data_IF_107460145616
#
_entry.id   IF_107460145616
#
_cell.length_a   1.000
_cell.length_b   1.000
_cell.length_c   1.000
_cell.angle_alpha   90.00
_cell.angle_beta   90.00
_cell.angle_gamma   90.00
#
_symmetry.space_group_name_H-M   'P 1'
#
loop_
_entity.id
_entity.type
_entity.pdbx_description
1 polymer ?
#
# COMPACT_ATOMS: atom_id res chain seq x y z
N UNK A 1 -5.63 -6.82 -49.80
CA UNK A 1 -6.67 -6.12 -49.36
C UNK A 1 -8.31 -6.79 -49.30
N UNK A 2 -8.41 -7.72 -48.33
CA UNK A 2 -9.77 -8.01 -47.47
C UNK A 2 -9.94 -8.43 -46.52
N UNK A 3 -10.57 -8.26 -45.97
CA UNK A 3 -11.71 -8.70 -44.81
C UNK A 3 -10.20 -8.74 -43.08
N UNK A 4 -10.15 -7.51 -43.29
CA UNK A 4 -9.50 -7.07 -41.29
C UNK A 4 -10.72 -6.76 -40.51
N UNK A 5 -11.44 -7.98 -40.07
CA UNK A 5 -12.90 -7.37 -39.44
C UNK A 5 -12.57 -8.70 -38.47
N UNK A 6 -12.65 -7.90 -37.20
CA UNK A 6 -12.72 -8.42 -36.10
C UNK A 6 -11.63 -9.60 -35.39
N UNK A 7 -10.87 -9.51 -35.11
CA UNK A 7 -10.17 -9.77 -33.83
C UNK A 7 -8.79 -8.73 -33.52
N UNK A 8 -8.51 -8.19 -32.00
CA UNK A 8 -7.49 -7.28 -31.67
C UNK A 8 -6.47 -7.80 -31.85
N UNK A 9 -5.81 -7.13 -33.09
CA UNK A 9 -4.30 -6.97 -33.02
C UNK A 9 -3.39 -6.34 -32.42
N UNK A 10 -3.01 -6.41 -31.23
CA UNK A 10 -2.11 -6.05 -30.64
C UNK A 10 -0.82 -5.70 -30.85
N UNK A 11 -0.15 -4.45 -31.23
CA UNK A 11 0.73 -3.98 -31.63
C UNK A 11 1.72 -3.51 -30.45
N UNK A 12 2.94 -4.96 -30.34
CA UNK A 12 4.12 -4.26 -29.48
C UNK A 12 4.83 -4.79 -30.13
N UNK A 13 6.41 -3.85 -30.01
CA UNK A 13 7.74 -4.32 -30.49
C UNK A 13 8.45 -4.90 -30.73
N UNK A 14 8.97 -4.75 -31.87
CA UNK A 14 9.91 -5.79 -32.46
C UNK A 14 10.50 -6.87 -31.65
N UNK A 15 9.67 -8.11 -31.86
CA UNK A 15 10.24 -9.24 -30.68
C UNK A 15 10.74 -10.37 -32.01
N UNK A 16 12.42 -10.60 -32.24
CA UNK A 16 12.46 -11.79 -32.79
C UNK A 16 11.61 -12.66 -33.09
N UNK A 17 10.90 -13.09 -32.00
CA UNK A 17 10.09 -14.45 -31.57
C UNK A 17 9.42 -14.42 -32.64
N UNK A 18 8.49 -13.05 -33.44
CA UNK A 18 7.64 -13.36 -34.27
C UNK A 18 7.80 -13.34 -35.68
N UNK A 19 8.47 -13.92 -36.36
CA UNK A 19 9.64 -14.30 -37.39
C UNK A 19 9.19 -15.69 -37.54
N UNK A 20 8.47 -16.51 -38.02
CA UNK A 20 8.32 -17.56 -38.46
C UNK A 20 8.37 -17.70 -40.11
N UNK A 21 9.62 -18.14 -40.43
CA UNK A 21 9.86 -17.99 -41.90
C UNK A 21 10.72 -16.70 -42.31
N UNK A 22 11.76 -16.07 -41.58
CA UNK A 22 12.40 -15.16 -42.59
C UNK A 22 14.32 -15.65 -42.28
N UNK A 23 15.44 -15.91 -42.85
CA UNK A 23 16.60 -15.74 -42.81
C UNK A 23 16.54 -14.43 -42.45
N UNK A 24 17.03 -14.41 -41.04
CA UNK A 24 18.02 -13.32 -41.07
C UNK A 24 17.45 -11.76 -40.85
N UNK A 25 16.48 -11.27 -39.88
CA UNK A 25 15.95 -9.93 -39.65
C UNK A 25 17.19 -9.65 -38.75
N UNK A 26 17.77 -8.57 -39.09
CA UNK A 26 18.50 -7.52 -37.88
C UNK A 26 17.99 -5.98 -37.89
N UNK A 27 18.05 -5.79 -36.64
CA UNK A 27 17.72 -4.36 -35.79
C UNK A 27 19.39 -4.22 -35.08
N UNK A 28 19.40 -2.87 -35.39
CA UNK A 28 20.72 -1.99 -34.96
C UNK A 28 20.01 -0.68 -34.60
N UNK A 29 20.09 -0.63 -33.19
CA UNK A 29 20.45 0.86 -32.82
C UNK A 29 21.74 1.41 -32.94
N UNK A 30 22.25 2.55 -33.75
CA UNK A 30 23.28 2.97 -34.75
C UNK A 30 23.31 4.17 -33.79
N UNK A 31 22.55 4.97 -32.74
CA UNK A 31 23.20 6.33 -32.32
C UNK A 31 23.94 7.34 -32.78
N UNK A 32 24.47 7.55 -34.08
CA UNK A 32 24.22 8.26 -35.15
C UNK A 32 25.16 7.59 -36.14
N UNK A 33 24.34 7.95 -37.33
CA UNK A 33 25.09 7.17 -38.58
C UNK A 33 25.83 7.51 -38.73
N UNK A 34 26.87 8.76 -38.82
CA UNK A 34 27.64 9.32 -39.70
C UNK A 34 29.23 9.83 -38.47
N UNK A 35 29.71 8.98 -37.14
CA UNK A 35 30.64 9.17 -36.33
C UNK A 35 31.19 7.79 -37.08
N UNK A 36 32.42 7.97 -37.48
CA UNK A 36 33.10 7.19 -38.21
C UNK A 36 33.52 5.87 -37.74
N UNK A 37 33.36 5.65 -36.31
CA UNK A 37 33.59 4.35 -35.65
C UNK A 37 32.24 2.94 -36.07
N UNK A 38 31.43 3.66 -35.58
CA UNK A 38 30.50 2.73 -35.38
C UNK A 38 29.85 2.24 -36.59
N UNK A 39 29.85 3.35 -37.83
CA UNK A 39 29.36 3.14 -38.80
C UNK A 39 30.22 2.04 -39.80
N UNK A 40 31.52 2.14 -39.72
CA UNK A 40 32.74 1.07 -40.35
C UNK A 40 31.80 -0.38 -39.58
N UNK A 41 32.05 -0.79 -38.44
CA UNK A 41 31.58 -1.77 -37.75
C UNK A 41 30.18 -2.14 -38.00
N UNK A 42 29.18 -0.74 -38.21
CA UNK A 42 28.18 -2.07 -38.90
C UNK A 42 28.17 -1.95 -40.07
N UNK A 43 29.19 -1.65 -40.52
CA UNK A 43 29.49 -2.10 -42.19
C UNK A 43 29.97 -3.51 -42.49
N UNK A 44 31.10 -3.27 -41.12
CA UNK A 44 31.30 -5.07 -41.47
C UNK A 44 30.46 -5.88 -40.96
N UNK A 45 29.64 -5.47 -39.85
CA UNK A 45 29.23 -6.36 -39.29
C UNK A 45 27.79 -6.85 -40.84
N UNK A 46 27.14 -5.76 -41.42
CA UNK A 46 26.41 -5.92 -42.35
C UNK A 46 26.91 -6.82 -43.50
N UNK A 47 27.95 -6.54 -43.66
CA UNK A 47 29.06 -7.37 -44.91
C UNK A 47 29.29 -9.03 -44.39
N UNK A 48 29.44 -9.25 -43.45
CA UNK A 48 30.23 -10.62 -42.98
C UNK A 48 28.23 -11.18 -42.85
N UNK A 49 27.85 -11.05 -42.12
CA UNK A 49 26.30 -11.40 -41.09
C UNK A 49 24.93 -11.48 -42.72
N UNK A 50 25.25 -10.29 -43.51
CA UNK A 50 24.55 -10.45 -45.19
C UNK A 50 22.80 -10.43 -44.78
N UNK A 51 21.94 -10.24 -44.22
CA UNK A 51 20.97 -10.13 -43.30
C UNK A 51 19.60 -10.10 -45.06
N UNK A 52 18.97 -10.44 -44.39
CA UNK A 52 17.33 -10.46 -45.55
C UNK A 52 17.26 -9.17 -45.26
N UNK A 53 16.74 -8.71 -44.20
CA UNK A 53 16.58 -7.12 -44.28
C UNK A 53 17.06 -6.48 -42.96
N UNK A 54 17.18 -5.83 -42.80
CA UNK A 54 18.36 -4.48 -41.48
C UNK A 54 17.36 -3.48 -41.43
N UNK A 55 16.91 -3.19 -39.79
CA UNK A 55 16.28 -2.00 -39.65
C UNK A 55 17.78 -1.19 -38.30
N UNK A 56 17.73 0.16 -39.26
CA UNK A 56 18.53 0.92 -38.42
C UNK A 56 17.47 2.07 -37.95
N UNK A 57 18.12 1.89 -36.03
CA UNK A 57 17.12 3.01 -35.58
C UNK A 57 18.47 4.07 -34.98
N UNK A 58 17.42 5.21 -34.26
CA UNK A 58 18.22 6.46 -33.95
C UNK A 58 19.65 6.83 -35.40
N UNK A 59 19.55 6.50 -36.25
CA UNK A 59 20.23 7.02 -37.10
C UNK A 59 20.95 8.78 -37.40
N UNK A 60 19.51 9.29 -37.17
CA UNK A 60 20.46 10.90 -36.68
C UNK A 60 20.55 11.55 -37.89
N UNK A 61 20.31 11.03 -39.03
CA UNK A 61 20.11 11.81 -40.73
C UNK A 61 19.08 12.92 -40.86
N UNK A 62 19.80 14.20 -41.89
CA UNK A 62 19.11 14.48 -42.36
C UNK A 62 18.69 13.85 -43.47
N UNK A 63 17.63 14.77 -44.80
CA UNK A 63 17.45 14.26 -46.20
C UNK A 63 18.81 14.21 -47.25
N UNK A 64 19.45 14.98 -46.57
CA UNK A 64 20.31 15.54 -47.27
C UNK A 64 22.02 14.57 -47.37
N UNK A 65 21.91 13.82 -46.19
CA UNK A 65 23.29 12.72 -46.11
C UNK A 65 22.68 11.49 -46.99
N UNK A 66 23.58 11.75 -47.89
CA UNK A 66 24.09 9.81 -48.71
C UNK A 66 24.44 9.37 -47.69
N UNK A 67 23.32 7.66 -47.99
CA UNK A 67 23.34 6.70 -46.87
C UNK A 67 23.23 5.27 -47.62
N UNK A 68 24.11 5.26 -48.59
CA UNK A 68 23.75 3.68 -49.30
C UNK A 68 24.16 2.67 -48.47
N UNK A 69 24.04 1.52 -48.72
CA UNK A 69 24.39 0.09 -47.82
C UNK A 69 24.46 -1.20 -49.10
N UNK A 70 25.57 -1.21 -49.46
CA UNK A 70 26.16 -1.87 -50.93
C UNK A 70 25.40 -3.02 -50.38
N UNK A 71 24.47 -3.59 -51.79
CA UNK A 71 23.88 -4.76 -51.41
C UNK A 71 22.04 -4.50 -51.26
N UNK A 72 22.18 -3.73 -50.83
CA UNK A 72 20.47 -3.51 -50.05
C UNK A 72 19.72 -2.32 -50.42
N UNK A 73 18.37 -2.31 -50.95
CA UNK A 73 17.61 -0.79 -51.42
C UNK A 73 17.13 -0.41 -50.03
N UNK A 74 17.21 0.65 -49.72
CA UNK A 74 16.30 1.52 -48.85
C UNK A 74 14.93 1.25 -49.69
N UNK A 75 13.96 0.89 -48.20
CA UNK A 75 12.58 0.77 -48.34
C UNK A 75 12.12 1.97 -47.81
N UNK A 76 12.57 2.33 -46.48
CA UNK A 76 11.89 3.65 -46.21
C UNK A 76 12.99 4.38 -45.28
N UNK A 77 13.27 5.70 -45.32
CA UNK A 77 13.91 6.04 -44.83
C UNK A 77 13.27 7.72 -43.99
N UNK A 78 13.36 8.18 -42.78
CA UNK A 78 12.48 8.98 -42.23
C UNK A 78 13.80 9.62 -41.33
N UNK A 79 13.94 11.05 -41.85
CA UNK A 79 15.07 11.99 -41.52
C UNK A 79 14.73 13.07 -40.50
N UNK A 80 15.69 13.48 -40.14
CA UNK A 80 15.22 14.20 -39.19
C UNK A 80 14.75 15.98 -39.68
N UNK A 81 13.51 16.19 -39.48
CA UNK A 81 13.55 17.64 -39.80
C UNK A 81 13.69 18.63 -38.67
N UNK A 82 15.18 19.12 -38.72
CA UNK A 82 15.13 20.19 -37.76
C UNK A 82 15.08 20.60 -36.42
N UNK A 83 15.35 19.36 -35.83
CA UNK A 83 15.48 19.43 -33.92
C UNK A 83 16.28 18.66 -33.27
N UNK A 84 16.38 18.88 -32.34
CA UNK A 84 17.58 18.78 -31.62
C UNK A 84 16.96 17.35 -30.71
N UNK A 85 16.08 16.50 -31.43
CA UNK A 85 15.50 15.04 -30.73
C UNK A 85 14.89 14.66 -31.80
N UNK A 86 14.79 13.93 -33.51
CA UNK A 86 14.81 14.24 -33.87
C UNK A 86 15.15 12.61 -34.06
N UNK A 87 14.48 11.60 -33.90
CA UNK A 87 14.63 10.15 -34.00
C UNK A 87 14.75 9.58 -35.30
N UNK A 88 16.07 9.47 -36.07
CA UNK A 88 16.04 8.84 -37.74
C UNK A 88 15.93 8.06 -37.49
N UNK A 89 15.29 6.75 -38.43
CA UNK A 89 14.86 5.38 -38.39
C UNK A 89 14.79 4.68 -40.10
N UNK A 90 15.56 3.79 -40.51
CA UNK A 90 16.10 3.56 -41.66
C UNK A 90 15.65 1.79 -42.42
N UNK A 91 15.05 1.84 -43.11
CA UNK A 91 15.03 0.32 -43.67
C UNK A 91 15.29 -0.32 -44.89
N UNK A 92 16.19 -1.13 -44.98
CA UNK A 92 16.91 -1.96 -45.66
C UNK A 92 16.65 -3.45 -46.22
N UNK A 93 16.78 -3.50 -47.54
CA UNK A 93 16.39 -5.51 -47.74
C UNK A 93 17.25 -5.20 -48.99
N UNK A 94 17.37 -6.68 -49.29
CA UNK A 94 17.69 -7.28 -50.56
C UNK A 94 16.81 -7.65 -51.25
N UNK A 95 15.38 -7.48 -50.80
CA UNK A 95 14.31 -8.69 -51.75
C UNK A 95 13.07 -7.00 -51.94
N UNK A 96 12.03 -7.08 -52.71
CA UNK A 96 10.84 -6.35 -53.15
C UNK A 96 9.94 -6.61 -51.80
N UNK A 97 9.96 -4.72 -51.50
CA UNK A 97 9.52 -4.56 -49.98
C UNK A 97 8.62 -3.08 -50.18
N UNK A 98 7.34 -3.36 -50.15
CA UNK A 98 6.99 -2.22 -49.86
C UNK A 98 5.91 -1.57 -49.02
N UNK A 99 5.88 -0.20 -48.65
CA UNK A 99 5.61 0.52 -47.21
C UNK A 99 3.83 0.36 -47.41
N UNK A 100 2.94 -0.30 -46.49
CA UNK A 100 1.57 -0.52 -46.54
C UNK A 100 1.09 1.09 -45.82
N UNK A 101 1.65 1.47 -44.64
CA UNK A 101 1.68 2.72 -43.93
C UNK A 101 2.23 3.33 -43.10
N UNK A 102 2.34 4.16 -42.85
CA UNK A 102 3.90 5.51 -41.89
C UNK A 102 2.29 6.18 -41.17
N UNK A 103 2.35 6.39 -40.15
CA UNK A 103 1.56 7.09 -39.02
C UNK A 103 2.84 8.02 -37.97
N UNK A 104 2.46 8.88 -38.17
CA UNK A 104 3.39 10.03 -37.13
C UNK A 104 2.55 10.52 -35.59
N UNK A 105 2.64 10.65 -34.73
CA UNK A 105 2.24 11.84 -33.90
C UNK A 105 3.09 12.19 -32.90
N UNK A 106 3.31 13.48 -32.36
CA UNK A 106 4.00 14.19 -31.72
C UNK A 106 2.88 14.44 -30.47
N UNK A 107 3.18 13.74 -29.24
CA UNK A 107 2.59 14.56 -28.02
C UNK A 107 3.47 14.55 -27.00
N UNK A 108 3.48 15.87 -26.61
CA UNK A 108 4.39 16.39 -24.90
C UNK A 108 5.78 15.46 -25.47
N UNK A 109 6.50 15.76 -25.95
CA UNK A 109 7.80 15.65 -26.57
C UNK A 109 8.16 14.23 -26.87
N UNK A 110 7.35 13.68 -27.11
CA UNK A 110 6.88 11.99 -27.79
C UNK A 110 7.05 11.63 -29.03
N UNK A 111 7.72 11.36 -29.76
CA UNK A 111 7.19 11.36 -31.20
C UNK A 111 7.29 9.39 -31.49
N UNK A 112 5.39 9.24 -31.91
CA UNK A 112 5.51 7.87 -32.22
C UNK A 112 5.54 7.48 -33.39
N UNK A 113 6.12 6.51 -33.78
CA UNK A 113 5.99 6.22 -35.58
C UNK A 113 5.44 4.87 -35.49
N UNK A 114 4.61 4.76 -36.71
CA UNK A 114 4.10 3.31 -36.73
C UNK A 114 4.32 2.93 -38.04
N UNK A 115 5.23 2.38 -38.82
CA UNK A 115 5.55 2.32 -39.66
C UNK A 115 4.79 0.41 -40.50
N UNK A 116 4.26 0.14 -41.02
CA UNK A 116 4.30 -1.46 -41.41
C UNK A 116 4.55 -1.31 -42.93
N UNK A 117 6.12 -2.33 -43.18
CA UNK A 117 6.41 -2.51 -44.39
C UNK A 117 6.47 -4.03 -44.56
N UNK A 118 5.96 -4.58 -46.01
CA UNK A 118 5.59 -5.85 -46.43
C UNK A 118 6.74 -6.24 -47.27
N UNK A 119 7.50 -7.05 -47.10
CA UNK A 119 7.93 -7.97 -48.26
C UNK A 119 8.21 -9.37 -48.10
N UNK A 120 7.63 -10.15 -49.23
CA UNK A 120 7.32 -11.42 -50.01
C UNK A 120 6.09 -11.96 -48.78
N UNK A 121 6.31 -12.20 -47.63
CA UNK A 121 5.58 -12.79 -46.32
C UNK A 121 5.44 -12.25 -45.03
N UNK A 122 6.34 -10.95 -45.23
CA UNK A 122 6.35 -10.53 -43.50
C UNK A 122 5.90 -8.76 -43.11
N UNK A 123 5.03 -8.96 -42.51
CA UNK A 123 4.61 -7.63 -41.80
C UNK A 123 5.39 -7.23 -40.36
N UNK A 124 6.43 -5.85 -40.83
CA UNK A 124 7.39 -5.54 -39.92
C UNK A 124 6.39 -3.97 -39.29
N UNK A 125 6.84 -4.37 -37.90
CA UNK A 125 6.21 -3.03 -37.25
C UNK A 125 6.92 -1.92 -36.50
N UNK A 126 7.24 -1.04 -36.34
CA UNK A 126 8.01 -0.16 -35.33
C UNK A 126 7.03 0.46 -34.86
N UNK A 127 7.50 0.19 -33.24
CA UNK A 127 6.77 0.97 -32.14
C UNK A 127 6.92 1.93 -31.02
N UNK A 128 6.69 2.72 -31.00
CA UNK A 128 6.73 3.59 -29.75
C UNK A 128 8.21 3.63 -28.63
N UNK A 129 9.11 4.66 -28.99
CA UNK A 129 10.48 5.08 -28.23
C UNK A 129 10.31 5.70 -27.50
N UNK A 130 10.45 5.55 -26.03
CA UNK A 130 10.92 6.34 -24.97
C UNK A 130 12.14 7.71 -24.80
N UNK A 131 12.04 8.34 -24.91
CA UNK A 131 13.40 9.67 -24.61
C UNK A 131 13.37 9.11 -23.48
N UNK A 132 14.45 8.31 -23.05
CA UNK A 132 14.44 8.12 -21.41
C UNK A 132 15.58 6.63 -21.89
N UNK A 133 17.14 6.91 -21.43
CA UNK A 133 18.01 5.89 -20.81
C UNK A 133 17.20 4.50 -20.39
N UNK A 134 17.72 3.43 -20.81
CA UNK A 134 17.27 2.13 -19.74
C UNK A 134 16.82 2.53 -18.68
N UNK A 135 15.41 2.25 -18.73
CA UNK A 135 15.08 2.32 -17.25
C UNK A 135 15.60 1.84 -15.67
N UNK A 136 16.26 2.95 -14.96
CA UNK A 136 17.04 2.36 -13.97
C UNK A 136 16.59 1.28 -13.73
N UNK A 137 17.67 0.38 -12.88
CA UNK A 137 17.66 -0.48 -12.15
C UNK A 137 16.58 0.05 -10.94
N UNK A 138 16.62 1.10 -10.37
CA UNK A 138 15.36 1.65 -9.44
C UNK A 138 14.38 1.69 -9.38
N UNK A 139 13.82 1.43 -10.93
CA UNK A 139 12.04 1.74 -11.29
C UNK A 139 11.57 0.42 -11.37
N UNK A 140 12.72 -0.88 -11.85
CA UNK A 140 12.30 -2.04 -11.95
C UNK A 140 13.05 -2.91 -10.61
N UNK A 141 13.41 -2.42 -10.07
CA UNK A 141 13.43 -2.57 -8.37
C UNK A 141 12.18 -2.31 -7.53
N UNK A 142 11.84 -0.64 -7.96
CA UNK A 142 10.49 -0.19 -7.55
C UNK A 142 9.13 -1.43 -7.58
N UNK A 143 9.44 -1.97 -8.80
CA UNK A 143 8.08 -2.51 -9.56
C UNK A 143 7.72 -4.29 -8.49
N UNK A 144 8.89 -4.78 -8.26
CA UNK A 144 9.73 -6.05 -7.76
C UNK A 144 9.35 -5.38 -6.12
N UNK A 145 9.57 -4.52 -5.42
CA UNK A 145 9.13 -3.93 -4.24
C UNK A 145 7.68 -3.85 -3.83
N UNK A 146 7.25 -3.27 -4.75
CA UNK A 146 5.62 -2.90 -4.71
C UNK A 146 4.90 -4.45 -4.66
N UNK A 147 5.14 -5.11 -6.00
CA UNK A 147 4.23 -6.33 -5.51
C UNK A 147 5.05 -7.39 -4.17
N UNK A 148 6.27 -7.35 -3.90
CA UNK A 148 6.57 -7.72 -2.84
C UNK A 148 5.84 -7.22 -1.66
N UNK A 149 5.64 -5.87 -1.57
CA UNK A 149 5.01 -4.88 -0.28
C UNK A 149 3.53 -5.45 -0.58
N UNK A 150 3.03 -5.72 -1.63
CA UNK A 150 1.34 -5.94 -2.08
C UNK A 150 1.08 -7.49 -1.14
N UNK A 151 2.14 -8.50 -1.42
CA UNK A 151 2.11 -9.80 -1.10
C UNK A 151 2.45 -10.21 0.39
N UNK A 152 3.87 -9.39 0.73
CA UNK A 152 3.53 -8.91 1.98
C UNK A 152 2.34 -8.48 3.09
N UNK A 153 1.29 -7.33 2.40
CA UNK A 153 0.44 -6.89 2.83
C UNK A 153 -0.93 -7.81 3.17
N UNK A 154 -0.93 -8.94 2.01
CA UNK A 154 -1.32 -9.82 1.81
C UNK A 154 -1.54 -10.94 2.86
N UNK A 155 -0.36 -11.19 3.82
CA UNK A 155 0.24 -12.00 4.39
C UNK A 155 0.01 -11.58 5.68
N UNK A 156 -0.34 -10.11 6.04
CA UNK A 156 -0.50 -9.56 7.79
C UNK A 156 -2.00 -9.20 7.65
N UNK A 157 -2.80 -9.67 6.58
CA UNK A 157 -4.39 -9.17 6.62
C UNK A 157 -4.75 -10.00 7.76
N UNK A 158 -4.32 -11.37 8.18
CA UNK A 158 -5.26 -12.25 9.07
C UNK A 158 -4.70 -11.72 10.88
N UNK A 159 -3.46 -10.89 10.98
CA UNK A 159 -3.06 -10.01 11.78
C UNK A 159 -4.56 -8.67 12.33
N UNK A 160 -4.60 -7.80 11.21
CA UNK A 160 -5.93 -6.62 10.97
C UNK A 160 -7.04 -7.58 11.37
N UNK A 161 -7.58 -8.53 10.75
CA UNK A 161 -9.00 -9.17 10.86
C UNK A 161 -8.65 -9.46 12.42
N UNK A 162 -7.80 -10.44 12.96
CA UNK A 162 -7.98 -10.50 14.46
C UNK A 162 -8.13 -9.24 15.32
N UNK A 163 -7.90 -8.44 14.95
CA UNK A 163 -7.71 -6.78 15.59
C UNK A 163 -8.94 -6.38 15.94
N UNK A 164 -9.71 -6.51 14.46
CA UNK A 164 -10.76 -5.90 14.08
C UNK A 164 -11.60 -6.77 14.51
N UNK A 165 -11.82 -7.86 15.08
CA UNK A 165 -12.68 -8.79 15.38
C UNK A 165 -12.84 -8.85 17.13
N UNK A 166 -11.53 -8.61 17.77
CA UNK A 166 -11.31 -8.61 19.06
C UNK A 166 -10.89 -10.17 19.30
N UNK A 167 -10.19 -10.64 18.58
CA UNK A 167 -9.70 -12.34 18.60
C UNK A 167 -8.26 -11.66 19.04
N UNK A 168 -8.02 -12.88 20.30
CA UNK A 168 -6.90 -12.72 20.73
C UNK A 168 -5.66 -13.49 19.69
N UNK A 169 -4.68 -12.79 19.35
CA UNK A 169 -4.00 -13.59 18.30
C UNK A 169 -2.97 -15.07 18.64
N UNK A 170 -2.87 -15.42 19.90
CA UNK A 170 -1.73 -15.87 20.01
C UNK A 170 -2.43 -17.40 20.81
N UNK A 171 -1.59 -18.39 21.05
CA UNK A 171 -1.83 -19.42 22.00
C UNK A 171 -1.42 -19.86 22.77
N UNK A 172 -0.99 -21.45 23.14
CA UNK A 172 -0.31 -21.41 23.78
C UNK A 172 1.01 -22.25 23.05
N UNK A 173 2.73 -21.24 23.54
CA UNK A 173 4.13 -21.65 23.29
C UNK A 173 3.02 -21.56 21.49
N UNK A 174 3.50 -20.05 20.53
CA UNK A 174 3.30 -20.06 19.49
C UNK A 174 4.19 -19.79 18.71
N UNK A 175 5.54 -20.28 18.54
CA UNK A 175 6.91 -19.92 17.95
C UNK A 175 7.10 -20.84 17.12
N UNK A 176 8.16 -20.56 16.31
CA UNK A 176 8.62 -21.56 15.63
C UNK A 176 8.16 -21.88 13.92
N UNK A 177 8.45 -22.56 13.39
CA UNK A 177 7.51 -22.74 11.99
C UNK A 177 6.12 -23.20 12.29
N UNK A 178 5.31 -23.39 11.34
CA UNK A 178 3.90 -23.41 11.25
C UNK A 178 3.92 -24.83 10.59
N UNK A 179 3.60 -25.88 11.05
CA UNK A 179 2.98 -26.98 10.30
C UNK A 179 1.81 -27.06 10.00
N UNK A 180 1.87 -27.37 8.43
CA UNK A 180 0.63 -27.01 7.60
C UNK A 180 0.02 -28.94 7.20
N UNK A 181 0.87 -29.80 7.52
CA UNK A 181 0.74 -30.98 7.08
C UNK A 181 -0.30 -31.72 8.59
N UNK A 182 0.01 -31.59 9.57
CA UNK A 182 -0.57 -32.14 10.78
C UNK A 182 -1.41 -30.89 11.71
N UNK A 183 -2.92 -31.20 12.24
CA UNK A 183 -3.19 -30.50 13.18
C UNK A 183 -2.04 -30.16 14.23
N UNK A 184 -2.12 -29.14 15.29
CA UNK A 184 -1.04 -28.88 16.14
C UNK A 184 -1.92 -29.60 17.28
N UNK A 185 -1.06 -29.99 18.51
CA UNK A 185 -1.08 -31.01 19.23
C UNK A 185 -1.74 -30.15 20.22
N UNK A 186 -1.93 -28.54 20.30
CA UNK A 186 -2.23 -27.63 21.54
C UNK A 186 -2.58 -26.49 20.84
N UNK A 187 -3.44 -25.51 20.87
CA UNK A 187 -4.07 -24.53 20.87
C UNK A 187 -3.09 -23.38 20.72
N UNK A 188 -2.71 -22.91 19.41
CA UNK A 188 -1.24 -22.07 19.06
C UNK A 188 -2.08 -20.88 18.33
N UNK A 189 -2.88 -20.55 18.97
CA UNK A 189 -4.10 -19.02 18.96
C UNK A 189 -4.77 -19.00 17.10
N UNK A 190 -5.31 -17.92 17.32
CA UNK A 190 -6.50 -17.59 16.20
C UNK A 190 -5.70 -17.16 15.13
N UNK A 191 -4.37 -16.51 14.94
CA UNK A 191 -3.20 -15.64 14.13
C UNK A 191 -3.06 -17.40 13.01
N UNK A 192 -2.65 -18.25 13.81
CA UNK A 192 -1.61 -19.31 13.28
C UNK A 192 -2.89 -20.68 12.81
N UNK A 193 -4.26 -20.58 13.83
CA UNK A 193 -5.26 -21.32 12.80
C UNK A 193 -5.82 -21.07 11.43
N UNK A 194 -5.78 -19.24 11.76
CA UNK A 194 -6.21 -18.67 10.18
C UNK A 194 -5.55 -18.79 9.18
N UNK A 195 -3.89 -18.79 9.14
CA UNK A 195 -3.19 -19.35 8.18
C UNK A 195 -3.19 -20.51 7.88
N UNK A 196 -3.27 -21.86 8.63
CA UNK A 196 -3.49 -22.95 8.22
C UNK A 196 -4.40 -23.23 7.16
N UNK A 197 -6.03 -22.37 8.08
CA UNK A 197 -7.07 -22.72 7.39
C UNK A 197 -7.15 -21.86 6.12
N UNK A 198 -6.44 -20.71 5.74
CA UNK A 198 -6.59 -20.21 4.41
C UNK A 198 -5.76 -21.24 3.32
N UNK A 199 -4.18 -21.68 3.65
CA UNK A 199 -3.96 -22.94 3.06
C UNK A 199 -4.76 -24.07 3.38
N UNK A 200 -5.41 -24.51 3.59
CA UNK A 200 -6.46 -25.48 3.51
C UNK A 200 -7.29 -24.83 2.66
N UNK A 201 -7.91 -23.95 2.51
CA UNK A 201 -9.01 -23.02 1.70
C UNK A 201 -8.18 -23.19 0.18
N UNK A 202 -7.29 -23.27 0.13
CA UNK A 202 -6.42 -23.51 -1.19
C UNK A 202 -5.20 -22.26 -1.86
N UNK A 203 -4.91 -21.86 -0.63
CA UNK A 203 -4.19 -20.60 -0.53
C UNK A 203 -2.85 -20.96 -1.28
N UNK A 204 -2.65 -21.59 -2.26
CA UNK A 204 -0.98 -21.95 -3.07
C UNK A 204 0.13 -20.73 -2.13
N UNK A 205 -0.21 -19.69 -2.67
CA UNK A 205 0.74 -18.70 -2.32
C UNK A 205 1.16 -18.67 -1.18
N UNK A 206 0.28 -18.35 -0.52
CA UNK A 206 0.35 -18.50 1.15
C UNK A 206 1.31 -19.71 1.70
N UNK A 207 0.78 -20.91 0.93
CA UNK A 207 1.31 -22.07 1.28
C UNK A 207 3.09 -22.46 0.99
N UNK A 208 3.30 -21.70 -0.42
CA UNK A 208 4.61 -21.81 -0.93
C UNK A 208 5.30 -20.84 0.44
N UNK A 209 4.96 -19.81 0.59
CA UNK A 209 5.67 -18.42 1.36
C UNK A 209 6.03 -19.82 2.53
N UNK A 210 4.79 -19.95 3.24
CA UNK A 210 5.09 -20.83 4.65
C UNK A 210 6.25 -21.98 4.47
N UNK A 211 6.47 -22.59 3.74
CA UNK A 211 7.47 -23.68 3.03
C UNK A 211 8.47 -23.42 3.08
N UNK A 212 8.43 -22.20 2.05
CA UNK A 212 10.59 -21.71 1.62
C UNK A 212 10.78 -20.02 1.93
N UNK A 213 9.87 -19.51 2.69
CA UNK A 213 10.88 -18.37 3.12
C UNK A 213 11.25 -18.30 4.42
N UNK A 214 12.64 -17.75 4.34
CA UNK A 214 13.54 -17.67 5.50
C UNK A 214 12.75 -16.94 6.54
N UNK A 215 13.21 -17.91 8.04
CA UNK A 215 12.44 -17.56 9.34
C UNK A 215 12.08 -16.08 9.57
N UNK A 216 13.02 -14.82 8.78
CA UNK A 216 12.80 -13.65 8.89
C UNK A 216 11.94 -12.82 8.49
N UNK A 217 11.55 -13.66 7.55
CA UNK A 217 10.43 -13.43 6.34
C UNK A 217 8.97 -14.09 6.38
N UNK A 218 8.61 -14.52 7.47
CA UNK A 218 7.41 -15.26 8.10
C UNK A 218 6.38 -14.56 8.41
N UNK A 219 6.70 -13.31 8.87
CA UNK A 219 6.30 -12.71 9.72
C UNK A 219 5.08 -12.97 10.70
N UNK A 220 5.68 -14.69 11.17
CA UNK A 220 4.68 -15.15 12.13
C UNK A 220 5.14 -14.70 13.22
N UNK A 221 6.00 -14.38 13.59
CA UNK A 221 6.83 -14.21 15.36
C UNK A 221 6.13 -13.14 15.81
N UNK A 222 6.15 -13.60 17.18
CA UNK A 222 5.62 -12.26 18.31
C UNK A 222 5.81 -10.86 18.09
N UNK A 223 7.25 -10.74 18.09
CA UNK A 223 7.97 -9.43 18.05
C UNK A 223 6.74 -8.85 16.76
N UNK A 224 7.23 -9.48 15.58
CA UNK A 224 6.31 -8.89 14.00
C UNK A 224 4.93 -8.47 14.60
N UNK A 225 4.18 -9.46 15.14
CA UNK A 225 2.90 -9.02 15.24
C UNK A 225 2.89 -7.65 16.30
N UNK A 226 3.56 -7.41 17.28
CA UNK A 226 3.79 -6.45 18.49
C UNK A 226 3.99 -5.15 17.90
N UNK A 227 4.75 -5.21 16.68
CA UNK A 227 5.31 -4.27 15.69
C UNK A 227 3.93 -3.92 15.27
N UNK A 228 3.54 -4.91 14.38
CA UNK A 228 2.22 -4.41 13.76
C UNK A 228 1.00 -3.49 14.44
N UNK A 229 1.04 -4.57 15.39
CA UNK A 229 -0.70 -4.13 16.17
C UNK A 229 0.09 -2.54 17.08
N UNK A 230 1.28 -2.09 17.05
CA UNK A 230 1.66 -1.07 17.70
C UNK A 230 1.71 0.04 16.72
N UNK A 231 2.14 -0.62 15.42
CA UNK A 231 1.84 0.94 14.35
C UNK A 231 0.42 1.13 13.79
N UNK A 232 -0.14 -0.27 14.19
CA UNK A 232 -2.43 -0.15 13.38
C UNK A 232 -2.47 0.85 14.52
N UNK A 233 -2.00 0.60 16.19
CA UNK A 233 -2.49 1.40 16.99
C UNK A 233 -2.18 2.59 16.88
N UNK A 234 -1.02 3.47 16.65
CA UNK A 234 -0.23 4.47 16.53
C UNK A 234 -1.39 5.22 15.22
N UNK A 235 -1.57 4.62 14.36
CA UNK A 235 -2.10 5.07 13.11
C UNK A 235 -3.31 5.57 13.27
N UNK A 236 -4.18 4.48 13.96
CA UNK A 236 -5.36 4.64 14.95
C UNK A 236 -5.31 5.93 15.43
N UNK A 237 -5.09 5.88 16.29
CA UNK A 237 -4.68 6.89 17.56
C UNK A 237 -4.42 8.29 16.71
N UNK A 238 -3.25 8.56 15.85
CA UNK A 238 -3.48 9.56 15.16
C UNK A 238 -4.10 10.11 14.34
N UNK A 239 -5.07 9.38 14.09
CA UNK A 239 -6.39 9.92 13.09
C UNK A 239 -7.28 10.15 14.04
N UNK A 240 -7.57 9.88 14.94
CA UNK A 240 -8.31 10.48 16.23
C UNK A 240 -8.19 11.16 16.47
N UNK A 241 -6.83 11.99 16.88
CA UNK A 241 -6.34 13.17 17.34
C UNK A 241 -6.60 14.08 16.21
N UNK A 242 -6.50 13.54 15.47
CA UNK A 242 -6.54 15.00 13.98
C UNK A 242 -7.50 15.22 13.90
N UNK A 243 -8.71 14.17 14.17
CA UNK A 243 -10.12 14.39 13.96
C UNK A 243 -10.56 15.51 15.18
N UNK A 244 -10.30 14.95 16.44
CA UNK A 244 -10.34 15.96 17.82
C UNK A 244 -9.74 17.08 17.63
N UNK A 245 -8.73 17.27 16.42
CA UNK A 245 -8.05 18.76 16.42
C UNK A 245 -9.08 19.54 15.81
N UNK A 246 -9.40 18.85 14.56
CA UNK A 246 -10.61 19.49 13.99
C UNK A 246 -12.08 20.32 14.64
N UNK A 247 -12.35 19.40 14.84
CA UNK A 247 -12.95 19.52 16.29
C UNK A 247 -13.16 20.58 17.25
N UNK A 248 -12.02 20.92 17.40
CA UNK A 248 -11.22 21.58 18.29
C UNK A 248 -12.10 21.52 20.03
N UNK A 249 -13.39 21.52 20.12
CA UNK A 249 -13.29 20.85 21.56
C UNK A 249 -13.71 19.44 21.70
N UNK A 250 -13.35 18.66 22.83
CA UNK A 250 -13.98 17.09 23.16
C UNK A 250 -14.14 17.41 24.70
N UNK A 251 -14.70 16.05 24.92
CA UNK A 251 -14.14 15.62 26.07
C UNK A 251 -13.64 14.38 26.82
N UNK A 252 -13.08 14.01 27.98
CA UNK A 252 -12.95 13.14 28.37
C UNK A 252 -13.48 12.01 28.87
N UNK A 253 -13.40 10.71 28.66
CA UNK A 253 -14.11 9.66 29.25
C UNK A 253 -13.38 8.70 29.86
N UNK A 254 -13.45 8.13 31.26
CA UNK A 254 -12.09 7.99 31.73
C UNK A 254 -12.87 6.71 32.92
N UNK A 255 -12.53 5.59 33.18
CA UNK A 255 -12.85 4.44 33.87
C UNK A 255 -11.76 3.66 34.28
N UNK A 256 -12.09 3.35 35.68
CA UNK A 256 -10.83 2.98 36.53
C UNK A 256 -10.81 1.17 36.51
N UNK A 257 -9.74 0.75 35.84
CA UNK A 257 -9.99 -0.61 35.88
C UNK A 257 -8.69 -1.48 36.58
N UNK A 258 -8.62 -2.66 37.17
CA UNK A 258 -7.48 -3.83 37.31
C UNK A 258 -6.94 -5.14 36.21
N UNK A 259 -5.77 -4.62 35.93
CA UNK A 259 -5.51 -5.77 34.86
C UNK A 259 -5.38 -7.12 35.85
N UNK A 260 -5.03 -8.05 35.09
CA UNK A 260 -4.64 -9.42 35.49
C UNK A 260 -3.44 -9.18 36.68
N UNK A 261 -2.60 -8.63 36.32
CA UNK A 261 -1.28 -8.69 37.37
C UNK A 261 -1.72 -7.65 38.35
N UNK A 262 -2.75 -6.96 38.65
CA UNK A 262 -3.28 -6.71 39.88
C UNK A 262 -2.90 -5.17 39.66
N UNK A 263 -2.37 -4.31 38.57
CA UNK A 263 -1.89 -2.90 38.32
C UNK A 263 -3.09 -2.25 38.43
N UNK A 264 -3.29 -1.24 38.77
CA UNK A 264 -4.77 -0.65 38.52
C UNK A 264 -4.18 0.39 37.77
N UNK A 265 -5.48 0.46 36.31
CA UNK A 265 -5.25 1.30 35.26
C UNK A 265 -6.33 2.54 34.76
N UNK A 266 -6.23 3.01 33.90
CA UNK A 266 -7.54 3.57 33.57
C UNK A 266 -7.61 3.39 32.02
N UNK A 267 -8.59 2.98 31.67
CA UNK A 267 -9.23 3.60 30.00
C UNK A 267 -9.55 4.96 29.88
N UNK A 268 -8.76 5.45 28.45
CA UNK A 268 -8.84 7.02 28.35
C UNK A 268 -9.66 6.85 26.70
N UNK A 269 -10.66 7.21 26.74
CA UNK A 269 -11.49 7.38 25.68
C UNK A 269 -11.67 8.91 25.69
N UNK A 270 -12.25 9.61 24.80
CA UNK A 270 -12.55 11.00 24.04
C UNK A 270 -13.76 11.24 23.24
N UNK A 271 -14.48 11.97 23.79
CA UNK A 271 -15.97 12.23 23.09
C UNK A 271 -15.63 13.69 22.17
N UNK A 272 -16.42 13.78 21.02
CA UNK A 272 -16.30 15.01 20.19
C UNK A 272 -16.98 14.63 18.96
N UNK A 273 -16.81 16.29 18.44
CA UNK A 273 -18.23 16.31 17.26
C UNK A 273 -17.21 15.85 15.78
N UNK A 274 -17.52 14.81 14.96
CA UNK A 274 -16.76 14.91 14.08
C UNK A 274 -17.66 15.73 13.13
N UNK A 275 -17.22 16.60 12.43
CA UNK A 275 -17.61 17.41 11.49
C UNK A 275 -17.71 17.02 10.15
N UNK A 276 -16.96 16.21 9.35
CA UNK A 276 -17.05 15.13 8.37
C UNK A 276 -18.31 14.22 8.25
N UNK A 277 -18.59 13.93 9.42
CA UNK A 277 -19.90 13.11 9.44
C UNK A 277 -21.07 13.76 10.25
N UNK A 278 -21.14 14.79 10.54
CA UNK A 278 -21.87 15.38 11.46
C UNK A 278 -22.62 14.82 12.57
N UNK A 279 -21.59 14.03 13.54
CA UNK A 279 -22.43 13.69 14.17
C UNK A 279 -20.90 13.21 15.37
N UNK A 280 -21.91 12.86 16.85
CA UNK A 280 -20.67 12.61 18.21
C UNK A 280 -20.05 11.46 18.28
N UNK A 281 -19.00 11.72 18.10
CA UNK A 281 -18.20 10.22 18.17
C UNK A 281 -17.18 9.84 19.41
N UNK A 282 -17.56 8.84 19.60
CA UNK A 282 -16.47 8.40 21.26
C UNK A 282 -15.66 7.42 20.83
N UNK A 283 -14.37 7.55 20.88
CA UNK A 283 -13.62 6.82 20.79
C UNK A 283 -12.61 6.49 21.97
N UNK A 284 -11.77 4.83 22.43
CA UNK A 284 -10.95 4.62 22.96
C UNK A 284 -9.75 4.65 22.46
N UNK A 285 -9.00 4.84 23.22
CA UNK A 285 -7.25 5.73 22.71
C UNK A 285 -6.84 4.99 24.01
N UNK A 286 -6.06 4.35 24.70
CA UNK A 286 -5.55 3.75 25.05
C UNK A 286 -5.70 3.54 26.40
N UNK A 287 -4.97 2.42 27.55
CA UNK A 287 -5.24 2.56 28.90
C UNK A 287 -3.66 2.56 29.47
N UNK A 288 -4.04 3.33 30.39
CA UNK A 288 -2.85 4.39 30.95
C UNK A 288 -2.57 3.67 32.41
N UNK A 289 -1.74 3.25 32.67
CA UNK A 289 -1.18 2.05 34.09
C UNK A 289 -0.94 3.87 34.95
N UNK A 290 -1.78 3.31 36.61
CA UNK A 290 -1.46 4.09 37.73
C UNK A 290 -0.40 4.12 38.51
N UNK A 291 0.17 4.11 39.27
CA UNK A 291 0.87 4.58 40.44
C UNK A 291 0.38 4.33 41.77
N UNK A 292 -0.72 4.77 41.32
CA UNK A 292 -1.92 5.32 42.91
C UNK A 292 -3.49 5.25 42.11
N UNK A 293 -4.42 4.81 43.02
CA UNK A 293 -5.96 5.57 42.33
C UNK A 293 -6.51 6.62 43.29
N UNK A 294 -5.34 7.78 43.85
CA UNK A 294 -5.55 8.95 44.49
C UNK A 294 -5.85 10.06 43.17
N UNK A 295 -6.76 10.66 44.11
CA UNK A 295 -7.72 11.90 42.92
C UNK A 295 -6.50 12.28 42.42
N UNK A 296 -5.20 12.79 43.12
CA UNK A 296 -3.90 13.47 42.30
C UNK A 296 -3.32 13.09 41.38
N UNK A 297 -3.33 11.46 41.92
CA UNK A 297 -2.55 10.44 40.23
C UNK A 297 -3.35 10.37 39.32
N UNK A 298 -4.69 10.25 39.08
CA UNK A 298 -5.47 10.04 37.92
C UNK A 298 -5.72 11.44 37.58
N UNK A 299 -5.76 12.70 38.34
CA UNK A 299 -5.83 14.02 37.29
C UNK A 299 -4.31 13.94 37.21
N UNK A 300 -3.16 13.86 37.44
CA UNK A 300 -1.61 14.10 37.07
C UNK A 300 -1.92 12.99 35.61
N UNK A 301 -2.46 11.65 35.89
CA UNK A 301 -2.09 10.68 34.79
C UNK A 301 -3.29 11.27 33.29
N UNK A 302 -4.66 11.97 33.49
CA UNK A 302 -4.93 12.68 32.56
C UNK A 302 -4.49 13.70 32.48
N UNK A 303 -3.86 14.45 32.80
CA UNK A 303 -2.94 15.54 31.93
C UNK A 303 -1.94 15.94 31.37
N UNK A 304 -1.14 14.49 31.61
CA UNK A 304 0.13 13.65 31.42
C UNK A 304 -0.46 13.04 29.65
N UNK A 305 -1.38 12.41 29.89
CA UNK A 305 -1.83 12.24 28.97
C UNK A 305 -2.20 12.99 27.63
N UNK A 306 -3.16 13.36 27.80
CA UNK A 306 -3.30 14.87 26.65
C UNK A 306 -2.50 15.65 26.20
N UNK A 307 -1.23 15.92 27.45
CA UNK A 307 0.49 16.83 26.82
C UNK A 307 0.74 15.85 25.87
N UNK A 308 0.79 14.20 26.35
CA UNK A 308 1.56 13.36 25.51
C UNK A 308 0.98 13.15 24.04
N UNK A 309 -0.36 13.59 23.65
CA UNK A 309 -1.18 12.98 22.86
C UNK A 309 -1.45 14.84 21.86
N UNK A 310 -0.56 15.68 22.27
CA UNK A 310 -0.65 16.64 22.18
C UNK A 310 -2.18 16.98 21.87
N UNK A 311 -2.93 17.18 23.11
CA UNK A 311 -4.37 17.71 23.40
C UNK A 311 -4.23 18.79 24.15
N UNK A 312 -4.61 20.25 23.75
CA UNK A 312 -4.31 21.03 24.84
C UNK A 312 -5.96 21.05 25.61
N UNK A 313 -5.28 21.15 27.06
CA UNK A 313 -6.42 21.31 28.80
C UNK A 313 -7.22 22.27 27.68
N UNK A 314 -7.15 23.53 27.55
CA UNK A 314 -7.58 24.53 27.10
C UNK A 314 -9.39 24.55 26.45
N UNK A 315 -9.20 23.17 25.36
CA UNK A 315 -10.26 23.16 24.63
C UNK A 315 -11.23 21.91 25.38
N UNK A 316 -10.89 21.45 26.78
CA UNK A 316 -11.80 20.26 27.27
C UNK A 316 -12.92 20.95 27.67
N UNK A 317 -14.00 20.31 27.27
CA UNK A 317 -15.26 20.81 27.87
C UNK A 317 -16.37 20.04 28.60
N UNK A 318 -15.91 18.41 28.86
CA UNK A 318 -16.10 17.96 29.74
C UNK A 318 -15.27 17.01 30.41
N UNK A 319 -15.75 16.04 31.78
CA UNK A 319 -15.06 15.24 32.07
C UNK A 319 -16.18 13.86 32.31
N UNK A 320 -16.01 12.64 32.00
CA UNK A 320 -16.99 11.55 32.33
C UNK A 320 -16.14 10.60 33.08
N UNK A 321 -16.75 10.53 34.77
CA UNK A 321 -16.24 9.56 35.64
C UNK A 321 -16.81 9.00 36.28
N UNK A 322 -16.59 7.71 37.04
CA UNK A 322 -17.44 6.80 37.94
C UNK A 322 -17.94 7.48 39.48
N UNK A 323 -18.75 7.44 39.84
CA UNK A 323 -19.35 8.32 41.36
C UNK A 323 -17.94 7.70 42.60
N UNK A 324 -16.95 6.71 42.33
CA UNK A 324 -15.77 6.92 43.43
C UNK A 324 -15.64 8.16 43.76
N UNK A 325 -15.45 8.45 45.50
CA UNK A 325 -15.00 9.59 46.07
C UNK A 325 -13.10 9.95 45.47
N UNK A 326 -12.92 9.32 45.00
CA UNK A 326 -11.85 9.87 44.76
C UNK A 326 -11.85 10.48 43.26
N UNK A 327 -12.59 10.47 42.23
CA UNK A 327 -12.82 11.09 40.64
C UNK A 327 -14.14 12.01 40.80
N UNK A 328 -15.35 11.30 41.51
CA UNK A 328 -16.49 12.85 41.84
C UNK A 328 -16.41 13.59 43.13
N UNK A 329 -15.53 13.80 44.14
CA UNK A 329 -14.98 14.54 44.66
C UNK A 329 -15.38 15.74 44.82
N UNK A 330 -15.88 16.64 45.41
CA UNK A 330 -16.41 18.21 45.16
C UNK A 330 -15.11 19.19 45.08
N UNK A 331 -14.56 19.12 46.06
CA UNK A 331 -13.05 19.81 46.67
C UNK A 331 -11.75 19.25 46.56
N UNK A 332 -11.54 17.80 46.24
CA UNK A 332 -10.65 16.67 46.17
C UNK A 332 -10.50 16.00 45.40
N UNK A 333 -11.45 15.49 44.74
CA UNK A 333 -11.53 14.23 43.53
C UNK A 333 -10.93 14.95 42.20
N UNK A 334 -10.91 14.11 41.42
CA UNK A 334 -10.08 14.38 39.82
C UNK A 334 -11.43 15.46 39.36
N UNK A 335 -12.61 15.23 39.16
CA UNK A 335 -13.17 16.70 38.69
C UNK A 335 -12.83 17.79 39.23
N UNK A 336 -12.76 18.21 40.53
CA UNK A 336 -12.64 19.07 41.07
C UNK A 336 -10.81 19.86 40.28
N UNK A 337 -10.19 18.85 40.67
CA UNK A 337 -8.44 19.25 39.79
C UNK A 337 -8.64 19.32 38.31
N UNK A 338 -9.49 18.64 37.56
CA UNK A 338 -9.50 19.11 36.14
C UNK A 338 -10.29 20.36 35.98
N UNK A 339 -11.22 20.65 36.92
CA UNK A 339 -11.76 22.14 36.54
C UNK A 339 -11.09 22.90 37.11
N UNK A 340 -10.35 23.05 37.83
CA UNK A 340 -8.75 23.99 38.17
C UNK A 340 -8.42 24.57 37.56
N UNK A 341 -7.85 23.31 36.26
CA UNK A 341 -7.23 23.85 35.15
C UNK A 341 -7.94 24.32 34.13
N UNK A 342 -9.77 23.89 33.81
CA UNK A 342 -10.09 24.13 32.96
C UNK A 342 -11.32 24.31 33.73
N UNK A 343 -12.14 25.35 34.01
CA UNK A 343 -13.69 25.52 34.22
C UNK A 343 -14.23 25.42 34.02
N UNK A 344 -14.38 25.45 32.36
CA UNK A 344 -15.74 24.82 31.02
C UNK A 344 -15.63 23.77 31.01
N UNK A 345 -14.78 22.55 31.85
CA UNK A 345 -14.64 20.83 31.40
C UNK A 345 -15.95 20.50 32.48
N UNK A 346 -17.25 20.41 32.04
CA UNK A 346 -18.36 20.07 32.52
C UNK A 346 -18.10 18.50 33.28
N UNK A 347 -18.09 17.61 34.59
CA UNK A 347 -18.45 17.12 35.49
C UNK A 347 -20.01 16.28 34.82
N UNK A 348 -19.38 15.11 34.54
CA UNK A 348 -20.50 14.25 33.95
C UNK A 348 -20.78 12.92 34.90
N UNK A 349 -21.42 12.32 35.63
CA UNK A 349 -21.33 10.93 36.50
C UNK A 349 -21.85 9.81 35.62
N UNK A 350 -21.09 9.29 35.26
CA UNK A 350 -21.45 7.57 34.46
C UNK A 350 -22.49 7.56 35.00
N UNK A 351 -23.73 7.36 33.95
CA UNK A 351 -24.94 6.51 34.22
C UNK A 351 -24.84 5.60 34.26
N UNK A 352 -23.89 4.05 33.25
CA UNK A 352 -24.06 3.03 33.73
C UNK A 352 -23.86 2.55 35.36
N UNK A 353 -22.78 3.31 35.95
CA UNK A 353 -22.67 3.37 37.40
C UNK A 353 -23.62 3.84 38.35
N UNK A 354 -24.78 5.05 37.70
CA UNK A 354 -26.04 5.24 38.47
C UNK A 354 -27.18 4.01 38.46
N UNK A 355 -27.12 3.44 37.34
CA UNK A 355 -27.84 2.11 36.88
C UNK A 355 -27.79 0.88 38.02
N UNK A 356 -26.15 0.52 37.85
CA UNK A 356 -25.86 -0.15 38.16
C UNK A 356 -26.17 -0.09 40.17
N UNK A 357 -25.91 1.05 40.65
CA UNK A 357 -26.27 1.20 42.21
C UNK A 357 -27.39 0.98 42.39
N UNK A 358 -28.32 1.60 41.56
CA UNK A 358 -29.89 1.84 41.70
C UNK A 358 -30.55 0.10 41.79
N UNK A 359 -29.91 -0.48 40.34
CA UNK A 359 -30.66 -1.85 40.54
C UNK A 359 -30.33 -2.68 41.46
N UNK A 360 -28.71 -2.43 42.27
CA UNK A 360 -28.21 -3.19 43.41
C UNK A 360 -28.74 -2.95 44.42
N UNK A 361 -29.28 -1.31 45.03
CA UNK A 361 -30.23 -1.05 46.07
C UNK A 361 -31.43 -2.10 45.85
N UNK A 362 -32.14 -1.61 44.73
CA UNK A 362 -33.58 -2.25 44.75
C UNK A 362 -33.52 -3.37 45.12
N UNK A 363 -32.69 -4.27 44.45
CA UNK A 363 -32.03 -6.14 44.55
C UNK A 363 -31.94 -6.21 46.07
N UNK A 364 -32.02 -5.26 46.88
CA UNK A 364 -30.77 -5.93 48.32
C UNK A 364 -32.37 -5.60 49.22
N UNK A 365 -33.28 -4.59 48.78
CA UNK A 365 -34.65 -4.68 49.40
C UNK A 365 -35.05 -5.83 49.19
N UNK A 366 -35.20 -6.91 50.53
CA UNK A 366 -35.71 -7.94 50.40
C UNK A 366 -37.41 -7.54 50.34
N UNK A 367 -38.29 -7.99 49.50
CA UNK A 367 -39.22 -8.01 48.76
C UNK A 367 -39.62 -7.23 47.73
N UNK A 368 -39.39 -7.51 46.18
CA UNK A 368 -39.96 -7.13 45.04
C UNK A 368 -40.50 -8.05 44.52
N UNK A 369 -41.42 -8.11 44.35
CA UNK A 369 -42.26 -8.73 43.34
C UNK A 369 -42.51 -8.02 41.88
N UNK A 370 -41.24 -8.14 40.97
CA UNK A 370 -41.57 -7.96 39.62
C UNK A 370 -42.63 -8.52 38.57
N UNK A 371 -43.26 -7.52 38.31
CA UNK A 371 -44.39 -7.40 37.30
C UNK A 371 -43.66 -6.87 36.19
N UNK A 372 -43.37 -7.15 34.94
CA UNK A 372 -43.50 -6.73 33.96
C UNK A 372 -45.06 -7.02 32.86
N UNK A 373 -45.71 -6.10 32.26
CA UNK A 373 -46.75 -6.10 31.81
C UNK A 373 -46.38 -5.99 30.13
N UNK A 374 -46.06 -7.11 29.47
CA UNK A 374 -45.39 -7.00 27.86
C UNK A 374 -46.07 -6.42 26.53
#
# INVERSE_FOLDING_TARGET
MRNLSEKAVVFSCVFPSMFANVSNIVYHNVQIFLKSAHWADLRNFIHLYQPSFFIAAETWTLQEDDIDVEGYRTVLRMDCEKRRHAFGLAFYTKESAAVLYTYFHEKDGQSCCLTAVLCNEIAVCSGKIYDGKQKSVDILLDRNKIKEAKENRERLKPIIWCGKQGLALRGYRDHGPIDLDNLPSKNEGNFRAILRFAVQSGDKSLEEHLRTAKKNALYTSFVIQNEILETCGSLIQTKIIEQVKKSKYFSVLIDETIDVATIEQISFCLRYFDQEQMKMCEHFLCVVPLTSTTSQSVSQAILKTLKVLGLDVKYLRGEGYDGARAMSGEFKGTQARIIEHQPKAIYVHCMSHCLNLAISDSSSSRHQKLFWDN
#
